data_IF_946560281772
#
_entry.id   IF_946560281772
#
_cell.length_a   1.000
_cell.length_b   1.000
_cell.length_c   1.000
_cell.angle_alpha   90.00
_cell.angle_beta   90.00
_cell.angle_gamma   90.00
#
_symmetry.space_group_name_H-M   'P 1'
#
loop_
_entity.id
_entity.type
_entity.pdbx_description
1 polymer ?
#
# COMPACT_ATOMS: atom_id res chain seq x y z
N UNK A 1 10.21 -27.78 3.26
CA UNK A 1 9.16 -26.35 3.91
C UNK A 1 9.78 -25.70 4.76
N UNK A 2 9.70 -24.31 5.18
CA UNK A 2 10.34 -24.01 6.27
C UNK A 2 8.94 -23.79 6.96
N UNK A 3 8.95 -23.96 8.15
CA UNK A 3 8.88 -24.84 9.01
C UNK A 3 7.26 -23.74 9.88
N UNK A 4 7.84 -22.47 9.42
CA UNK A 4 6.24 -20.61 9.72
C UNK A 4 5.92 -19.96 8.40
N UNK A 5 5.15 -20.44 7.91
CA UNK A 5 5.09 -19.26 7.31
C UNK A 5 5.03 -17.54 7.53
N UNK A 6 5.20 -16.89 6.90
CA UNK A 6 5.38 -15.30 7.79
C UNK A 6 3.82 -14.93 7.97
N UNK A 7 2.60 -15.23 7.67
CA UNK A 7 1.06 -14.80 7.86
C UNK A 7 0.69 -16.29 7.97
N UNK A 8 -0.54 -16.26 8.48
CA UNK A 8 -1.65 -17.33 8.69
C UNK A 8 -2.62 -17.55 7.32
N UNK A 9 -2.07 -18.68 6.44
CA UNK A 9 -2.24 -18.89 5.37
C UNK A 9 -3.86 -19.16 5.40
N UNK A 10 -4.54 -18.61 4.59
CA UNK A 10 -6.20 -18.51 4.66
C UNK A 10 -6.11 -20.02 3.57
N UNK A 11 -7.36 -20.75 3.80
CA UNK A 11 -7.89 -21.85 2.41
C UNK A 11 -7.91 -21.36 1.14
N UNK A 12 -8.17 -20.38 0.73
CA UNK A 12 -7.94 -19.97 -0.81
C UNK A 12 -6.29 -19.51 -0.86
N UNK A 13 -5.01 -19.39 0.40
CA UNK A 13 -3.85 -18.99 -0.08
C UNK A 13 -3.32 -20.61 -0.32
N UNK A 14 -3.97 -21.65 0.36
CA UNK A 14 -2.98 -23.07 0.55
C UNK A 14 -3.69 -23.54 -0.96
N UNK A 15 -5.12 -23.14 -1.20
CA UNK A 15 -5.37 -22.93 -3.05
C UNK A 15 -4.48 -22.72 -3.94
N UNK A 16 -4.30 -21.54 -3.86
CA UNK A 16 -3.46 -21.02 -4.67
C UNK A 16 -1.90 -21.25 -5.09
N UNK A 17 -1.27 -21.74 -3.83
CA UNK A 17 0.00 -22.31 -3.74
C UNK A 17 -0.15 -23.67 -4.42
N UNK A 18 -1.42 -24.36 -4.62
CA UNK A 18 -0.80 -25.70 -5.59
C UNK A 18 -1.81 -25.39 -6.82
N UNK A 19 -1.79 -24.68 -7.10
CA UNK A 19 -1.90 -24.05 -8.66
C UNK A 19 -0.63 -23.67 -9.52
N UNK A 20 -0.48 -23.79 -10.65
CA UNK A 20 0.25 -23.64 -11.60
C UNK A 20 -0.04 -21.73 -12.17
N UNK A 21 0.72 -21.31 -12.51
CA UNK A 21 0.53 -19.70 -13.44
C UNK A 21 -0.34 -19.73 -14.11
N UNK A 22 -0.46 -21.04 -15.01
CA UNK A 22 -1.31 -21.39 -16.37
C UNK A 22 -2.92 -21.59 -16.08
N UNK A 23 -2.84 -21.86 -14.76
CA UNK A 23 -4.18 -22.21 -14.37
C UNK A 23 -5.13 -21.06 -13.79
N UNK A 24 -4.00 -19.57 -13.45
CA UNK A 24 -4.61 -18.74 -12.65
C UNK A 24 -5.41 -17.88 -13.83
N UNK A 25 -6.24 -17.30 -13.15
CA UNK A 25 -7.26 -16.51 -13.83
C UNK A 25 -7.35 -14.85 -13.27
N UNK A 26 -6.54 -14.00 -14.11
CA UNK A 26 -6.17 -12.33 -13.32
C UNK A 26 -7.90 -12.19 -12.93
N UNK A 27 -7.75 -10.91 -12.31
CA UNK A 27 -8.63 -10.49 -11.77
C UNK A 27 -8.89 -9.06 -13.03
N UNK A 28 -9.89 -9.20 -13.92
CA UNK A 28 -10.27 -7.94 -14.75
C UNK A 28 -11.06 -7.06 -13.68
N UNK A 29 -11.49 -6.11 -14.48
CA UNK A 29 -12.33 -4.74 -14.05
C UNK A 29 -13.74 -5.11 -13.34
N UNK A 30 -14.02 -5.48 -14.16
CA UNK A 30 -15.61 -5.79 -13.59
C UNK A 30 -15.34 -6.77 -12.58
N UNK A 31 -14.78 -7.85 -12.33
CA UNK A 31 -14.64 -8.68 -11.33
C UNK A 31 -14.26 -7.69 -10.02
N UNK A 32 -13.17 -6.98 -9.96
CA UNK A 32 -13.04 -6.23 -9.35
C UNK A 32 -13.94 -5.22 -8.67
N UNK A 33 -14.85 -4.54 -9.27
CA UNK A 33 -15.84 -3.90 -9.02
C UNK A 33 -16.51 -5.05 -8.56
N UNK A 34 -16.98 -5.79 -8.72
CA UNK A 34 -17.87 -6.24 -8.01
C UNK A 34 -17.83 -7.34 -6.75
N UNK A 35 -15.93 -7.34 -6.43
CA UNK A 35 -15.63 -8.04 -5.43
C UNK A 35 -16.01 -6.65 -4.50
N UNK A 36 -15.31 -5.75 -5.06
CA UNK A 36 -15.00 -4.48 -3.83
C UNK A 36 -16.90 -3.97 -3.63
N UNK A 37 -17.50 -3.96 -4.26
CA UNK A 37 -19.33 -3.89 -4.08
C UNK A 37 -19.51 -4.78 -2.90
N UNK A 38 -19.42 -5.67 -3.11
CA UNK A 38 -20.07 -6.65 -2.48
C UNK A 38 -19.03 -6.76 -1.13
N UNK A 39 -18.01 -5.67 -0.84
CA UNK A 39 -17.17 -6.02 -0.19
C UNK A 39 -16.43 -7.18 0.58
N UNK A 40 -16.37 -8.28 -0.66
CA UNK A 40 -16.08 -9.82 -0.58
C UNK A 40 -14.14 -9.42 -0.74
N UNK A 41 -13.38 -8.83 0.17
CA UNK A 41 -12.02 -8.26 -0.02
C UNK A 41 -11.52 -9.43 -0.01
N UNK A 42 -11.81 -10.94 0.72
CA UNK A 42 -11.49 -12.07 0.41
C UNK A 42 -10.91 -12.83 -0.61
N UNK A 43 -11.71 -12.28 -1.62
CA UNK A 43 -11.38 -12.89 -2.95
C UNK A 43 -11.02 -12.27 -3.57
N UNK A 44 -9.99 -11.07 -3.40
CA UNK A 44 -8.41 -10.79 -3.92
C UNK A 44 -7.38 -11.33 -3.81
N UNK A 45 -6.98 -12.01 -5.02
CA UNK A 45 -6.03 -12.83 -5.21
C UNK A 45 -4.60 -12.54 -5.79
N UNK A 46 -3.28 -12.72 -5.66
CA UNK A 46 -2.17 -12.79 -6.16
C UNK A 46 -2.72 -13.97 -7.11
N UNK A 47 -1.55 -13.60 -8.36
CA UNK A 47 -0.56 -15.07 -8.86
C UNK A 47 -0.10 -16.20 -8.13
N UNK A 48 -0.25 -17.59 -8.30
CA UNK A 48 0.48 -18.33 -7.04
C UNK A 48 2.16 -18.39 -7.48
N UNK A 49 2.96 -18.16 -8.22
CA UNK A 49 4.22 -17.37 -8.66
C UNK A 49 4.24 -16.26 -7.50
N UNK A 50 3.77 -14.85 -7.58
CA UNK A 50 3.51 -13.86 -6.56
C UNK A 50 3.36 -14.29 -5.82
N UNK A 51 2.65 -15.20 -5.00
CA UNK A 51 2.27 -15.46 -4.02
C UNK A 51 3.81 -16.24 -2.95
N UNK A 52 3.91 -16.93 -4.03
CA UNK A 52 5.25 -18.05 -3.41
C UNK A 52 6.57 -16.75 -3.20
N UNK A 53 6.33 -15.99 -4.03
CA UNK A 53 7.75 -14.78 -4.05
C UNK A 53 7.40 -13.99 -2.91
N UNK A 54 6.31 -13.29 -2.62
CA UNK A 54 5.30 -12.44 -1.28
C UNK A 54 5.82 -13.02 -0.36
N UNK A 55 5.75 -14.48 -0.04
CA UNK A 55 6.19 -15.52 1.04
C UNK A 55 7.30 -15.21 1.73
N UNK A 56 8.18 -15.65 0.61
CA UNK A 56 9.71 -15.96 0.66
C UNK A 56 9.97 -14.25 1.23
N UNK A 57 9.60 -13.28 0.48
CA UNK A 57 10.08 -11.85 0.48
C UNK A 57 10.00 -11.67 2.03
N UNK A 58 8.58 -11.93 2.51
CA UNK A 58 8.32 -11.31 3.47
C UNK A 58 8.77 -11.84 4.88
N UNK A 59 9.54 -13.22 4.67
CA UNK A 59 9.79 -13.92 5.60
C UNK A 59 11.48 -12.94 5.83
N UNK A 60 12.24 -13.16 5.19
CA UNK A 60 13.24 -12.40 4.68
C UNK A 60 13.43 -10.78 5.49
N UNK A 61 12.72 -10.19 4.64
CA UNK A 61 11.75 -8.75 5.46
C UNK A 61 11.93 -8.85 6.78
N UNK A 62 11.04 -10.14 7.54
CA UNK A 62 10.87 -10.00 8.97
C UNK A 62 12.26 -10.34 9.28
N UNK A 63 12.75 -10.74 9.14
CA UNK A 63 14.07 -11.93 9.93
C UNK A 63 15.48 -10.58 9.87
N UNK A 64 15.21 -9.61 8.93
CA UNK A 64 16.30 -8.37 8.61
C UNK A 64 15.80 -7.11 9.31
N UNK A 65 14.14 -6.52 9.49
CA UNK A 65 14.08 -5.64 9.99
C UNK A 65 12.65 -6.05 10.88
N UNK A 66 12.54 -7.04 11.49
CA UNK A 66 11.91 -7.25 12.72
C UNK A 66 10.32 -7.24 12.17
N UNK A 67 10.10 -6.37 11.06
CA UNK A 67 8.83 -6.55 10.80
C UNK A 67 8.43 -5.85 9.39
N UNK A 68 7.75 -6.10 8.70
CA UNK A 68 6.80 -5.49 7.13
C UNK A 68 6.56 -4.10 7.43
N UNK A 69 5.92 -3.30 8.47
CA UNK A 69 6.27 -2.14 9.00
C UNK A 69 7.39 -1.50 9.03
N UNK A 70 8.44 -2.08 9.55
CA UNK A 70 9.45 -1.08 9.92
C UNK A 70 10.60 -1.13 8.63
N UNK A 71 10.32 -1.87 7.85
CA UNK A 71 10.72 -2.09 6.41
C UNK A 71 10.16 -0.90 5.63
N UNK A 72 8.76 -0.58 5.24
CA UNK A 72 7.98 0.02 4.94
C UNK A 72 8.60 1.33 5.65
N UNK A 73 8.33 1.73 6.55
CA UNK A 73 9.03 2.68 7.32
C UNK A 73 10.06 3.41 6.95
N UNK A 74 11.08 2.07 6.94
CA UNK A 74 12.66 2.64 6.89
C UNK A 74 12.69 2.90 5.12
N UNK A 75 12.24 2.07 4.58
CA UNK A 75 12.75 1.72 2.94
C UNK A 75 11.93 2.53 2.04
N UNK A 76 10.29 2.61 2.07
CA UNK A 76 9.66 2.83 1.15
C UNK A 76 8.96 4.17 1.49
N UNK A 77 8.37 4.56 2.90
CA UNK A 77 8.02 5.80 3.22
C UNK A 77 8.77 7.00 3.91
N UNK A 78 10.26 6.55 4.10
CA UNK A 78 11.14 7.31 5.02
C UNK A 78 10.58 7.89 6.53
N UNK A 79 9.75 7.45 7.07
CA UNK A 79 9.11 8.10 7.92
C UNK A 79 9.71 7.52 9.62
N UNK A 80 10.77 6.95 9.87
CA UNK A 80 11.37 6.56 10.61
C UNK A 80 11.80 7.76 11.57
N UNK A 81 11.87 7.46 13.38
CA UNK A 81 12.13 8.40 14.04
C UNK A 81 13.40 9.04 13.97
N UNK A 82 13.71 9.98 13.65
CA UNK A 82 15.39 10.67 13.40
C UNK A 82 15.65 11.15 12.41
N UNK A 83 14.97 10.74 10.54
CA UNK A 83 14.54 11.97 10.23
C UNK A 83 14.48 13.28 9.79
N UNK A 84 15.23 14.29 10.66
CA UNK A 84 14.67 15.86 10.53
C UNK A 84 15.14 16.08 9.24
N UNK A 85 14.56 16.81 8.77
CA UNK A 85 14.49 17.40 7.31
C UNK A 85 15.92 18.12 7.59
N UNK A 86 16.92 17.86 7.20
CA UNK A 86 18.37 18.92 7.05
C UNK A 86 18.02 19.93 6.40
N UNK A 87 17.42 21.11 6.60
CA UNK A 87 17.19 21.96 5.95
C UNK A 87 17.50 23.08 7.23
N UNK A 88 18.90 23.31 7.37
CA UNK A 88 19.61 24.71 7.55
C UNK A 88 21.08 24.24 8.62
N UNK A 89 22.49 24.45 8.32
CA UNK A 89 23.63 24.43 8.51
C UNK A 89 24.05 25.05 9.78
N UNK A 90 24.71 24.55 10.37
CA UNK A 90 26.24 25.15 10.13
C UNK A 90 27.00 23.71 11.17
N UNK A 91 28.34 23.69 10.64
CA UNK A 91 29.44 22.53 11.09
C UNK A 91 30.10 22.65 12.54
N UNK A 92 29.86 21.81 13.35
CA UNK A 92 30.86 21.51 14.43
C UNK A 92 31.17 20.33 14.35
N UNK A 93 32.27 19.93 14.53
CA UNK A 93 32.63 18.26 14.07
C UNK A 93 32.96 17.52 15.72
N UNK A 94 32.59 15.92 15.92
CA UNK A 94 33.59 15.77 16.18
C UNK A 94 33.58 14.31 16.04
N UNK A 95 34.45 13.27 15.75
CA UNK A 95 34.87 12.12 15.02
C UNK A 95 34.70 10.87 16.35
N UNK A 96 33.93 10.26 15.85
CA UNK A 96 33.79 8.33 16.65
C UNK A 96 33.35 7.36 15.32
N UNK A 97 34.10 6.43 15.36
CA UNK A 97 34.18 5.47 14.36
C UNK A 97 32.44 4.37 14.49
N UNK A 98 32.24 3.77 13.54
CA UNK A 98 31.00 3.04 13.47
C UNK A 98 31.55 1.85 14.24
N UNK A 99 30.45 1.52 15.52
CA UNK A 99 30.28 0.52 15.64
C UNK A 99 28.98 -0.03 15.33
N UNK A 100 29.17 -1.35 14.34
CA UNK A 100 27.97 -2.24 13.92
C UNK A 100 26.84 -2.00 14.95
N UNK A 101 25.82 -0.86 14.19
CA UNK A 101 24.93 -0.86 15.01
C UNK A 101 23.43 -1.38 13.99
N UNK A 102 23.37 -2.67 14.46
CA UNK A 102 21.72 -3.39 14.32
C UNK A 102 21.06 -1.98 14.04
N UNK A 103 20.15 -1.96 13.14
CA UNK A 103 19.37 -0.31 13.58
C UNK A 103 18.29 -1.38 14.16
N UNK A 104 18.35 -0.18 15.61
CA UNK A 104 17.56 -0.19 16.74
C UNK A 104 16.16 0.28 16.08
N UNK A 105 14.99 -1.26 15.85
CA UNK A 105 13.53 -1.26 15.71
C UNK A 105 12.96 0.08 15.84
N UNK A 106 11.94 0.66 14.69
CA UNK A 106 11.53 1.70 15.22
C UNK A 106 10.43 1.52 16.40
N UNK A 107 10.87 2.54 17.53
CA UNK A 107 10.55 2.69 19.20
C UNK A 107 9.07 2.55 18.74
N UNK A 108 7.88 1.94 18.95
CA UNK A 108 6.58 1.10 19.00
C UNK A 108 5.56 2.19 19.48
N UNK A 109 6.45 3.42 19.21
CA UNK A 109 5.27 4.65 19.54
C UNK A 109 4.47 4.83 18.17
N UNK A 110 3.36 6.08 18.38
CA UNK A 110 2.61 6.74 17.21
C UNK A 110 3.72 7.15 16.06
N UNK A 111 3.59 6.83 14.44
CA UNK A 111 4.11 7.96 14.10
C UNK A 111 3.92 9.18 13.89
N UNK A 112 4.55 10.35 14.16
CA UNK A 112 3.75 11.85 14.23
C UNK A 112 3.40 11.89 12.84
N UNK A 113 2.55 12.56 12.75
CA UNK A 113 1.76 13.52 12.07
C UNK A 113 1.29 15.15 12.00
N UNK A 114 1.27 15.64 11.55
CA UNK A 114 0.78 16.94 11.09
C UNK A 114 -0.55 17.51 11.78
N UNK A 115 -1.22 16.54 10.83
CA UNK A 115 -2.57 17.06 10.82
C UNK A 115 -3.38 15.69 11.79
N UNK A 116 -4.40 16.01 12.58
CA UNK A 116 -4.77 15.08 13.13
C UNK A 116 -6.27 14.34 12.20
N UNK A 117 -6.37 14.82 11.15
CA UNK A 117 -7.78 14.93 9.76
C UNK A 117 -6.91 14.19 8.79
N UNK A 118 -7.17 13.04 8.46
CA UNK A 118 -7.01 11.48 7.54
C UNK A 118 -6.53 12.83 6.16
N UNK A 119 -5.75 12.76 5.44
CA UNK A 119 -5.67 13.43 4.22
C UNK A 119 -5.45 14.71 4.35
N UNK A 120 -5.66 15.38 5.12
CA UNK A 120 -5.54 16.77 5.20
C UNK A 120 -4.46 17.49 5.25
N UNK A 121 -3.24 16.80 5.45
CA UNK A 121 -1.45 17.41 4.86
C UNK A 121 -1.19 16.20 3.96
N UNK A 122 -0.57 17.29 2.81
CA UNK A 122 0.46 15.97 2.32
C UNK A 122 1.62 15.63 2.72
N UNK A 123 1.88 15.42 3.81
CA UNK A 123 3.08 14.87 4.28
C UNK A 123 2.57 14.02 5.17
N UNK A 124 1.08 13.85 5.44
CA UNK A 124 0.86 13.13 6.33
C UNK A 124 0.66 11.57 5.71
N UNK A 125 0.71 11.39 4.34
CA UNK A 125 0.19 10.62 3.49
C UNK A 125 1.46 10.13 2.18
N UNK A 126 1.62 9.20 1.96
CA UNK A 126 2.72 9.06 0.42
C UNK A 126 1.60 7.78 -0.60
N UNK A 127 1.59 8.13 -1.54
CA UNK A 127 1.27 7.18 -2.58
C UNK A 127 2.30 5.97 -3.34
N UNK A 128 2.30 5.11 -3.13
CA UNK A 128 3.11 4.01 -4.07
C UNK A 128 2.73 3.65 -4.88
N UNK A 129 3.58 2.50 -5.94
CA UNK A 129 3.05 1.47 -6.59
C UNK A 129 3.00 0.08 -5.45
N UNK A 130 1.94 -0.74 -5.35
CA UNK A 130 2.19 -1.91 -4.39
C UNK A 130 3.09 -2.86 -5.48
N UNK A 131 4.05 -3.29 -4.48
CA UNK A 131 5.61 -4.39 -4.60
C UNK A 131 4.87 -5.59 -4.86
N UNK A 132 3.80 -5.65 -3.95
CA UNK A 132 2.85 -7.54 -4.44
C UNK A 132 1.44 -6.89 -4.55
N UNK A 133 1.09 -6.37 -5.88
CA UNK A 133 0.19 -5.89 -6.29
C UNK A 133 -0.44 -7.75 -6.72
N UNK A 134 -2.53 -7.69 -6.86
CA UNK A 134 -2.86 -9.02 -7.31
C UNK A 134 -2.51 -8.77 -8.02
N UNK A 135 -3.11 -10.25 -8.64
CA UNK A 135 -2.78 -11.03 -9.96
C UNK A 135 -4.02 -10.33 -10.74
N UNK A 136 -3.42 -8.97 -11.61
CA UNK A 136 -4.79 -8.19 -12.15
C UNK A 136 -4.74 -8.40 -13.52
N UNK A 137 -5.65 -8.11 -14.47
CA UNK A 137 -4.93 -8.25 -15.84
C UNK A 137 -4.72 -7.04 -16.27
N UNK A 138 -3.58 -6.92 -17.17
CA UNK A 138 -3.08 -6.13 -18.12
C UNK A 138 -3.91 -5.04 -18.39
N UNK A 139 -2.80 -3.78 -18.00
CA UNK A 139 -3.62 -1.98 -17.69
C UNK A 139 -3.97 -2.02 -16.56
N UNK A 140 -4.15 -2.52 -15.50
CA UNK A 140 -4.58 -2.31 -14.57
C UNK A 140 -3.45 -2.34 -13.07
N UNK A 141 -3.05 -1.19 -12.53
CA UNK A 141 -2.34 -0.68 -11.55
C UNK A 141 -2.72 -1.10 -10.25
N UNK A 142 -2.20 -1.54 -8.84
CA UNK A 142 -2.08 -1.24 -8.18
C UNK A 142 -1.51 -0.32 -7.09
N UNK A 143 -2.12 0.57 -6.73
CA UNK A 143 -1.65 1.72 -5.88
C UNK A 143 -1.67 1.62 -4.61
N UNK A 144 -1.06 2.11 -3.57
CA UNK A 144 -1.40 1.69 -2.35
C UNK A 144 -0.76 3.63 -1.67
N UNK A 145 -1.75 3.63 -0.91
CA UNK A 145 -2.08 5.14 -0.48
C UNK A 145 -1.77 5.08 1.59
N UNK A 146 -0.67 5.05 1.77
CA UNK A 146 -0.42 5.14 3.50
C UNK A 146 -0.32 6.26 3.84
N UNK A 147 -0.58 6.15 5.23
CA UNK A 147 -0.98 7.38 5.79
C UNK A 147 -0.39 7.27 7.66
N UNK A 148 0.13 8.16 7.62
CA UNK A 148 0.30 8.87 9.11
C UNK A 148 -0.74 8.56 10.33
N UNK A 149 -2.30 9.23 9.62
CA UNK A 149 -2.93 9.24 10.68
C UNK A 149 -3.81 8.06 10.91
N UNK A 150 -4.53 7.71 11.73
CA UNK A 150 -5.41 6.93 11.81
C UNK A 150 -6.59 6.49 11.22
N UNK A 151 -7.19 5.52 10.76
CA UNK A 151 -8.29 5.82 10.05
C UNK A 151 -9.07 5.46 10.80
N UNK A 152 -10.65 5.64 11.56
CA UNK A 152 -11.63 5.86 12.34
C UNK A 152 -12.76 4.53 12.04
N UNK A 153 -12.79 2.90 12.55
CA UNK A 153 -13.39 2.34 12.31
C UNK A 153 -14.79 1.64 13.27
N UNK A 154 -15.95 1.14 12.49
CA UNK A 154 -16.87 1.02 13.37
C UNK A 154 -16.60 -0.67 14.38
N UNK A 155 -15.85 -0.99 13.95
CA UNK A 155 -15.56 -2.32 14.85
C UNK A 155 -14.03 -3.21 14.55
N UNK A 156 -13.81 -3.72 15.71
CA UNK A 156 -12.56 -4.46 16.13
C UNK A 156 -12.05 -4.92 14.39
N UNK A 157 -13.10 -5.56 13.87
CA UNK A 157 -12.89 -5.75 12.22
C UNK A 157 -11.80 -5.44 11.36
N UNK A 158 -12.29 -3.78 12.10
CA UNK A 158 -11.96 -2.97 10.88
C UNK A 158 -13.11 -1.95 9.84
N UNK A 159 -14.26 -2.46 9.73
CA UNK A 159 -15.24 -1.74 9.03
C UNK A 159 -15.13 -0.05 9.32
N UNK A 160 -15.42 0.40 7.82
CA UNK A 160 -15.22 1.94 7.89
C UNK A 160 -16.15 2.01 8.64
N UNK A 161 -16.05 3.63 9.13
CA UNK A 161 -17.30 4.28 9.33
C UNK A 161 -17.50 5.47 8.24
N UNK A 162 -19.37 5.76 8.38
CA UNK A 162 -19.36 6.36 6.90
C UNK A 162 -18.85 7.67 6.91
N UNK A 163 -18.79 8.36 7.96
CA UNK A 163 -17.32 9.77 7.66
C UNK A 163 -16.04 9.31 7.27
N UNK A 164 -15.26 8.09 8.03
CA UNK A 164 -14.09 7.42 7.58
C UNK A 164 -14.39 6.85 5.75
N UNK A 165 -15.39 6.59 5.43
CA UNK A 165 -15.72 6.09 3.61
C UNK A 165 -15.85 7.63 3.05
N UNK A 166 -16.57 8.23 3.59
CA UNK A 166 -16.68 10.17 3.02
C UNK A 166 -15.38 10.56 2.56
N UNK A 167 -14.39 10.21 3.90
CA UNK A 167 -13.30 10.82 3.72
C UNK A 167 -12.20 9.88 2.95
N UNK A 168 -12.10 9.05 2.64
CA UNK A 168 -11.31 8.54 1.96
C UNK A 168 -11.86 8.61 0.21
N UNK A 169 -13.33 8.64 0.06
CA UNK A 169 -13.72 8.90 -1.13
C UNK A 169 -13.45 10.39 -1.86
N UNK A 170 -13.87 11.74 -0.73
CA UNK A 170 -13.12 12.55 -0.94
C UNK A 170 -11.85 12.85 -1.37
N UNK A 171 -11.27 11.94 -0.50
CA UNK A 171 -9.01 12.29 -1.27
C UNK A 171 -9.09 11.04 -2.82
N UNK A 172 -9.95 10.20 -2.65
CA UNK A 172 -9.77 9.54 -3.98
C UNK A 172 -10.00 10.28 -5.23
N UNK A 173 -11.59 10.93 -4.68
CA UNK A 173 -12.18 12.11 -6.27
C UNK A 173 -11.57 13.36 -6.65
N UNK A 174 -10.56 13.90 -5.18
CA UNK A 174 -9.76 15.13 -5.44
C UNK A 174 -8.29 14.53 -6.46
N UNK A 175 -7.82 13.57 -5.84
CA UNK A 175 -6.28 12.95 -6.29
C UNK A 175 -6.43 12.67 -7.41
N UNK A 176 -6.83 11.42 -7.27
CA UNK A 176 -6.86 10.46 -8.64
C UNK A 176 -8.39 10.70 -9.78
N UNK A 177 -9.37 10.59 -9.92
CA UNK A 177 -10.66 10.69 -10.48
C UNK A 177 -10.49 12.46 -10.96
N UNK A 178 -10.07 13.64 -10.43
CA UNK A 178 -10.18 14.90 -10.72
C UNK A 178 -8.82 15.15 -11.49
N UNK A 179 -7.95 14.47 -11.09
CA UNK A 179 -6.75 14.35 -12.08
C UNK A 179 -6.85 13.48 -13.66
N UNK A 180 -7.47 12.48 -13.69
CA UNK A 180 -8.02 11.99 -15.02
C UNK A 180 -9.05 12.72 -15.78
N UNK A 181 -9.92 13.80 -15.30
CA UNK A 181 -10.47 14.82 -16.04
C UNK A 181 -9.89 15.69 -16.46
N UNK A 182 -8.93 16.21 -15.64
CA UNK A 182 -7.99 17.32 -16.16
C UNK A 182 -6.74 16.91 -17.01
N UNK A 183 -6.83 15.99 -17.49
CA UNK A 183 -6.23 15.26 -18.69
C UNK A 183 -6.21 16.13 -19.65
N UNK A 184 -5.12 16.49 -20.34
CA UNK A 184 -5.78 17.13 -22.05
C UNK A 184 -5.47 16.40 -22.72
N UNK A 185 -5.07 15.58 -23.20
CA UNK A 185 -5.63 14.02 -24.19
C UNK A 185 -6.51 13.38 -24.20
N UNK A 186 -7.58 14.03 -23.05
CA UNK A 186 -8.89 13.51 -23.28
C UNK A 186 -9.19 12.03 -23.12
N UNK A 187 -8.01 11.63 -22.14
CA UNK A 187 -7.59 10.18 -22.49
C UNK A 187 -9.55 8.97 -21.90
N UNK A 188 -9.84 10.38 -21.00
CA UNK A 188 -10.60 9.59 -19.79
C UNK A 188 -11.89 10.04 -19.94
N UNK A 189 -12.78 9.58 -20.69
CA UNK A 189 -14.04 10.22 -20.92
C UNK A 189 -15.41 9.61 -19.83
N UNK A 190 -14.83 8.99 -18.90
CA UNK A 190 -15.39 8.42 -17.65
C UNK A 190 -14.58 8.39 -16.28
N UNK A 191 -14.05 9.48 -16.02
CA UNK A 191 -12.68 9.31 -14.93
C UNK A 191 -12.91 8.50 -13.36
N UNK A 192 -14.46 8.52 -13.33
CA UNK A 192 -14.46 7.69 -11.98
C UNK A 192 -14.86 6.17 -12.27
N UNK A 193 -14.80 5.85 -13.77
CA UNK A 193 -15.02 4.32 -13.73
C UNK A 193 -13.30 3.60 -14.22
N UNK A 194 -12.72 4.42 -13.69
CA UNK A 194 -11.32 4.15 -14.25
C UNK A 194 -10.44 3.82 -12.58
N UNK A 195 -10.90 4.53 -11.53
CA UNK A 195 -10.71 4.08 -10.38
C UNK A 195 -11.43 3.39 -9.26
N UNK A 196 -10.69 2.64 -8.98
CA UNK A 196 -11.40 1.48 -7.94
C UNK A 196 -10.88 2.07 -6.78
N UNK A 197 -11.52 1.67 -5.13
CA UNK A 197 -10.23 1.76 -4.00
C UNK A 197 -10.71 0.71 -3.03
N UNK A 198 -10.28 0.28 -2.17
CA UNK A 198 -10.81 -0.53 -0.59
C UNK A 198 -9.76 -0.06 0.45
N UNK A 199 -10.16 -0.43 1.70
CA UNK A 199 -9.53 -0.82 2.31
C UNK A 199 -9.34 -2.16 3.22
N UNK A 200 -8.49 -2.96 3.27
CA UNK A 200 -8.52 -4.12 3.82
C UNK A 200 -9.34 -4.25 5.23
N UNK A 201 -10.05 -5.02 5.52
CA UNK A 201 -10.45 -4.97 7.15
C UNK A 201 -9.04 -5.71 7.57
N UNK A 202 -9.28 -6.14 9.33
CA UNK A 202 -8.34 -6.36 10.18
C UNK A 202 -7.52 -7.46 9.51
N UNK A 203 -8.82 -8.64 9.61
CA UNK A 203 -8.22 -9.86 9.14
C UNK A 203 -7.25 -10.20 7.85
N UNK A 204 -7.47 -9.17 6.82
CA UNK A 204 -6.63 -9.24 5.19
C UNK A 204 -5.31 -8.61 5.32
N UNK A 205 -4.88 -7.68 6.29
CA UNK A 205 -4.21 -6.35 6.37
C UNK A 205 -2.84 -7.67 6.82
N UNK A 206 -1.61 -7.16 6.29
CA UNK A 206 -0.22 -7.85 5.93
C UNK A 206 0.53 -6.65 7.39
N UNK A 207 0.26 -5.39 6.97
CA UNK A 207 0.95 -4.85 7.55
C UNK A 207 -0.67 -3.94 8.80
N UNK A 208 -0.60 -4.39 9.96
CA UNK A 208 -1.79 -3.45 10.84
C UNK A 208 -1.65 -2.32 11.36
N UNK A 209 -0.49 -2.49 11.50
CA UNK A 209 0.08 -1.17 12.37
C UNK A 209 0.02 0.18 11.73
N UNK A 210 0.42 0.27 10.38
CA UNK A 210 0.39 1.71 9.66
C UNK A 210 -1.08 1.36 8.59
N UNK A 211 -1.44 2.55 8.49
CA UNK A 211 -2.93 2.80 7.94
C UNK A 211 -2.52 2.60 6.23
N UNK A 212 -3.56 2.04 5.60
CA UNK A 212 -3.45 2.20 4.02
C UNK A 212 -4.69 1.97 3.49
N UNK A 213 -4.71 2.67 2.80
CA UNK A 213 -5.73 2.47 1.13
C UNK A 213 -5.35 2.01 -0.15
N UNK A 214 -6.18 0.99 -0.70
CA UNK A 214 -5.08 0.26 -2.25
C UNK A 214 -6.40 1.27 -3.04
N UNK A 215 -5.59 1.71 -4.13
CA UNK A 215 -6.52 2.17 -4.85
C UNK A 215 -5.90 1.39 -6.51
N UNK A 216 -6.83 0.59 -7.25
CA UNK A 216 -6.55 0.22 -8.72
C UNK A 216 -6.84 1.33 -9.67
N UNK A 217 -6.12 1.64 -10.41
CA UNK A 217 -6.47 1.85 -11.34
C UNK A 217 -6.51 1.79 -13.14
N UNK A 218 -6.83 1.63 -14.37
CA UNK A 218 -7.38 0.95 -15.36
C UNK A 218 -6.80 2.32 -15.97
N UNK A 219 -6.01 1.31 -17.04
CA UNK A 219 -5.30 1.88 -18.43
C UNK A 219 -4.90 3.14 -18.31
N UNK A 220 -4.24 3.14 -16.92
CA UNK A 220 -3.70 4.87 -16.61
C UNK A 220 -1.84 4.87 -16.86
N UNK A 221 -1.65 6.52 -18.04
CA UNK A 221 -0.52 5.56 -18.13
C UNK A 221 0.36 6.19 -16.76
N UNK A 222 2.02 5.76 -17.71
CA UNK A 222 2.89 5.73 -16.57
C UNK A 222 3.27 7.00 -16.33
N UNK A 223 3.19 8.22 -17.56
CA UNK A 223 3.48 9.44 -16.89
C UNK A 223 2.33 9.64 -15.55
N UNK A 224 1.37 9.97 -15.54
CA UNK A 224 0.37 9.64 -14.39
C UNK A 224 0.63 9.07 -12.92
N UNK A 225 0.87 7.86 -13.32
CA UNK A 225 1.58 6.92 -12.61
C UNK A 225 2.81 7.28 -11.72
N UNK A 226 3.41 7.76 -12.39
CA UNK A 226 5.04 8.50 -12.14
C UNK A 226 4.75 9.78 -11.13
N UNK A 227 3.43 10.46 -11.54
CA UNK A 227 3.18 11.81 -11.24
C UNK A 227 2.95 11.64 -9.40
N UNK A 228 1.66 10.32 -9.46
CA UNK A 228 1.40 10.34 -8.31
C UNK A 228 1.84 9.44 -7.25
N UNK A 229 3.09 8.17 -7.87
CA UNK A 229 3.51 7.73 -6.68
C UNK A 229 5.75 8.23 -6.57
N UNK A 230 5.70 9.26 -7.63
CA UNK A 230 7.41 9.20 -7.94
C UNK A 230 8.43 7.97 -7.61
N UNK A 231 7.90 7.11 -8.56
CA UNK A 231 8.16 5.96 -8.60
C UNK A 231 8.30 6.01 -10.03
N UNK A 232 9.40 5.69 -11.09
CA UNK A 232 9.60 5.11 -12.30
C UNK A 232 8.86 3.73 -12.54
N UNK A 233 8.56 3.27 -13.61
CA UNK A 233 8.05 2.12 -14.26
C UNK A 233 8.63 0.90 -13.60
N UNK A 234 8.34 0.15 -13.30
CA UNK A 234 9.04 -1.14 -12.97
C UNK A 234 9.34 -2.35 -13.85
N UNK A 235 10.41 -1.68 -14.60
CA UNK A 235 10.52 -2.94 -15.62
C UNK A 235 11.01 -4.94 -15.21
#
# INVERSE_FOLDING_TARGET
MPETAPFNLTPLDRQLLAMTDEQFVAHDWDDLRDIIARNDLGALKRRPSDLRRYLAWSAEIKAQYGSIMNYICQQRLHWAPGHQSTANGTANGSTSAPQSAVPAGIQSGPIPFTNPRPFADPSDYKILRNDWPYGLDPGISHLVVWLRTPIPVKSDEGHLTEESRALIEGFVQKTFVRRLAEDAGQRFPEPHAQVLWFKNWVGLQSVRALEHVHVLVRDVPEDILVEWSGEKAQL
#
